data_IF_217688613521
#
_entry.id   IF_217688613521
#
_cell.length_a   1.000
_cell.length_b   1.000
_cell.length_c   1.000
_cell.angle_alpha   90.00
_cell.angle_beta   90.00
_cell.angle_gamma   90.00
#
_symmetry.space_group_name_H-M   'P 1'
#
loop_
_entity.id
_entity.type
_entity.pdbx_description
1 polymer ?
#
# COMPACT_ATOMS: atom_id res chain seq x y z
N UNK A 1 45.31 -8.77 -2.36
CA UNK A 1 44.05 -8.61 -2.41
C UNK A 1 44.27 -8.94 -4.46
N UNK A 2 42.96 -9.88 -4.37
CA UNK A 2 43.27 -10.70 -5.81
C UNK A 2 42.32 -9.86 -6.96
N UNK A 3 43.17 -9.35 -7.63
CA UNK A 3 42.80 -8.95 -9.18
C UNK A 3 41.51 -9.85 -9.94
N UNK A 4 40.51 -9.04 -9.15
CA UNK A 4 39.26 -9.96 -10.00
C UNK A 4 39.70 -9.32 -11.37
N UNK A 5 39.73 -10.85 -12.09
CA UNK A 5 39.56 -10.82 -14.05
C UNK A 5 39.31 -9.41 -14.66
N UNK A 6 39.71 -8.62 -15.25
CA UNK A 6 38.44 -7.50 -15.49
C UNK A 6 37.38 -8.42 -16.73
N UNK A 7 37.54 -9.44 -17.40
CA UNK A 7 36.09 -9.99 -17.79
C UNK A 7 35.67 -10.73 -17.62
N UNK A 8 35.82 -11.12 -15.58
CA UNK A 8 34.84 -11.81 -14.95
C UNK A 8 34.44 -10.66 -14.62
N UNK A 9 34.61 -10.10 -14.16
CA UNK A 9 34.12 -8.87 -13.47
C UNK A 9 32.96 -7.99 -14.59
N UNK A 10 33.00 -7.78 -16.04
CA UNK A 10 32.02 -7.53 -16.60
C UNK A 10 31.12 -8.40 -17.07
N UNK A 11 31.67 -9.78 -17.24
CA UNK A 11 30.55 -10.85 -17.65
C UNK A 11 29.55 -10.88 -16.08
N UNK A 12 29.78 -10.54 -15.24
CA UNK A 12 29.14 -10.68 -13.74
C UNK A 12 28.06 -9.19 -13.99
N UNK A 13 28.61 -7.96 -14.43
CA UNK A 13 27.36 -7.06 -14.55
C UNK A 13 27.09 -6.68 -15.78
N UNK A 14 27.40 -7.89 -16.75
CA UNK A 14 26.00 -7.93 -17.86
C UNK A 14 25.24 -8.88 -17.56
N UNK A 15 25.32 -10.36 -17.17
CA UNK A 15 24.45 -11.51 -16.48
C UNK A 15 23.43 -10.40 -15.56
N UNK A 16 23.91 -9.76 -14.52
CA UNK A 16 23.10 -8.74 -13.89
C UNK A 16 21.81 -7.71 -14.32
N UNK A 17 22.79 -7.09 -15.17
CA UNK A 17 21.52 -6.38 -16.42
C UNK A 17 20.35 -6.90 -17.05
N UNK A 18 21.28 -8.32 -17.66
CA UNK A 18 20.25 -9.15 -18.42
C UNK A 18 18.95 -9.67 -17.20
N UNK A 19 19.66 -10.57 -16.06
CA UNK A 19 18.81 -10.34 -14.83
C UNK A 19 17.48 -9.66 -14.61
N UNK A 20 18.05 -8.31 -14.28
CA UNK A 20 17.28 -7.51 -14.02
C UNK A 20 15.87 -7.05 -14.73
N UNK A 21 16.52 -6.92 -16.07
CA UNK A 21 15.39 -6.55 -17.68
C UNK A 21 14.54 -7.84 -17.41
N UNK A 22 15.22 -9.03 -17.75
CA UNK A 22 14.66 -9.97 -17.32
C UNK A 22 12.87 -9.95 -16.50
N UNK A 23 13.10 -9.68 -15.66
CA UNK A 23 12.35 -9.18 -14.26
C UNK A 23 12.00 -7.78 -14.62
N UNK A 24 12.05 -6.91 -14.97
CA UNK A 24 11.58 -5.40 -14.49
C UNK A 24 11.10 -4.52 -15.69
N UNK A 25 11.83 -5.03 -16.86
CA UNK A 25 11.53 -4.15 -17.89
C UNK A 25 9.93 -4.78 -18.95
N UNK A 26 9.57 -3.84 -19.49
CA UNK A 26 8.21 -4.36 -19.66
C UNK A 26 8.23 -5.45 -20.76
N UNK A 27 7.10 -6.42 -20.17
CA UNK A 27 7.14 -7.62 -21.08
C UNK A 27 6.63 -7.76 -22.76
N UNK A 28 6.35 -6.89 -23.39
CA UNK A 28 6.26 -6.30 -24.45
C UNK A 28 7.27 -6.36 -25.63
N UNK A 29 8.38 -6.07 -25.30
CA UNK A 29 9.63 -5.63 -26.16
C UNK A 29 10.88 -6.13 -25.28
N UNK A 30 10.85 -6.98 -24.19
CA UNK A 30 11.86 -7.26 -23.34
C UNK A 30 12.95 -8.23 -23.80
N UNK A 31 12.51 -8.84 -24.27
CA UNK A 31 13.34 -9.96 -25.60
C UNK A 31 14.44 -9.17 -26.29
N UNK A 32 13.77 -7.97 -27.48
CA UNK A 32 14.46 -7.26 -28.32
C UNK A 32 15.26 -6.49 -27.71
N UNK A 33 14.71 -5.78 -26.17
CA UNK A 33 15.43 -5.03 -25.34
C UNK A 33 16.73 -5.81 -25.19
N UNK A 34 16.56 -6.81 -24.44
CA UNK A 34 18.26 -7.57 -24.28
C UNK A 34 18.92 -8.14 -25.37
N UNK A 35 18.25 -8.06 -26.27
CA UNK A 35 19.07 -8.47 -27.49
C UNK A 35 20.02 -6.84 -28.16
N UNK A 36 19.58 -6.15 -28.48
CA UNK A 36 19.70 -4.69 -28.73
C UNK A 36 20.60 -4.25 -27.59
N UNK A 37 20.74 -4.39 -26.45
CA UNK A 37 21.73 -4.15 -24.95
C UNK A 37 23.17 -5.10 -25.56
N UNK A 38 22.99 -6.66 -25.70
CA UNK A 38 23.94 -7.90 -26.24
C UNK A 38 24.78 -7.12 -27.41
N UNK A 39 23.97 -7.15 -28.04
CA UNK A 39 24.46 -6.33 -29.67
C UNK A 39 25.67 -4.79 -29.22
N UNK A 40 25.05 -3.76 -28.52
CA UNK A 40 25.75 -2.37 -28.70
C UNK A 40 26.78 -2.69 -27.34
N UNK A 41 26.21 -3.35 -26.42
CA UNK A 41 27.31 -3.58 -25.29
C UNK A 41 28.66 -4.43 -25.72
N UNK A 42 28.47 -5.54 -26.46
CA UNK A 42 29.93 -6.13 -27.42
C UNK A 42 30.30 -5.01 -28.17
N UNK A 43 29.72 -4.59 -29.08
CA UNK A 43 30.55 -3.66 -29.80
C UNK A 43 30.76 -2.37 -28.68
N UNK A 44 30.79 -2.19 -27.60
CA UNK A 44 30.95 -0.85 -27.02
C UNK A 44 32.29 -1.49 -26.40
N UNK A 45 32.75 -2.64 -26.07
CA UNK A 45 33.62 -3.52 -25.19
C UNK A 45 34.82 -3.42 -26.02
N UNK A 46 34.45 -3.58 -27.23
CA UNK A 46 35.70 -3.60 -28.48
C UNK A 46 36.24 -2.78 -28.57
N UNK A 47 35.63 -1.55 -28.27
CA UNK A 47 35.80 0.50 -28.71
C UNK A 47 36.05 0.51 -27.41
N UNK A 48 36.81 0.07 -26.15
CA UNK A 48 37.21 0.61 -25.38
C UNK A 48 36.45 1.86 -24.96
N UNK A 49 35.51 1.76 -24.87
CA UNK A 49 34.14 2.96 -24.70
C UNK A 49 33.57 2.53 -22.97
N UNK A 50 33.23 3.17 -22.22
CA UNK A 50 33.10 3.05 -20.65
C UNK A 50 31.37 2.61 -20.58
N UNK A 51 31.58 1.11 -21.35
CA UNK A 51 30.35 0.10 -21.29
C UNK A 51 29.66 -0.54 -20.48
N UNK A 52 30.52 -0.40 -19.20
CA UNK A 52 29.30 -1.04 -17.72
C UNK A 52 28.40 0.43 -17.28
N UNK A 53 29.31 1.33 -17.49
CA UNK A 53 28.18 2.89 -17.29
C UNK A 53 27.11 2.69 -18.15
N UNK A 54 27.43 2.96 -19.18
CA UNK A 54 26.43 2.83 -20.14
C UNK A 54 25.58 1.76 -20.36
N UNK A 55 25.67 0.77 -19.75
CA UNK A 55 25.06 -0.85 -20.01
C UNK A 55 24.17 -0.16 -18.42
N UNK A 56 24.25 -0.08 -17.88
CA UNK A 56 23.67 0.43 -16.24
C UNK A 56 22.92 1.74 -16.19
N UNK A 57 23.20 2.52 -17.47
CA UNK A 57 22.40 3.55 -17.16
C UNK A 57 20.86 3.01 -18.38
N UNK A 58 21.47 2.51 -19.30
CA UNK A 58 20.44 1.65 -19.90
C UNK A 58 19.51 1.16 -19.37
N UNK A 59 20.05 -0.24 -18.57
CA UNK A 59 19.01 -0.60 -17.95
C UNK A 59 17.96 -0.19 -16.69
N UNK A 60 18.95 0.68 -16.26
CA UNK A 60 17.72 1.49 -14.91
C UNK A 60 16.78 2.12 -15.93
N UNK A 61 17.02 3.35 -17.14
CA UNK A 61 15.87 3.94 -18.12
C UNK A 61 15.05 2.76 -18.69
N UNK A 62 15.11 1.59 -18.93
CA UNK A 62 14.73 0.74 -19.53
C UNK A 62 13.47 0.11 -18.25
N UNK A 63 14.51 -0.30 -17.08
CA UNK A 63 13.40 -0.65 -16.00
C UNK A 63 12.16 0.57 -15.61
N UNK A 64 12.78 1.90 -15.72
CA UNK A 64 12.20 2.87 -15.23
C UNK A 64 11.02 2.94 -16.35
N UNK A 65 11.05 2.92 -17.62
CA UNK A 65 9.99 3.15 -18.84
C UNK A 65 8.80 1.87 -18.53
N UNK A 66 9.94 0.84 -18.34
CA UNK A 66 9.09 -0.33 -18.19
C UNK A 66 7.95 0.02 -16.95
N UNK A 67 8.35 0.06 -15.73
CA UNK A 67 7.77 0.68 -14.70
C UNK A 67 6.26 1.56 -14.92
N UNK A 68 7.06 2.21 -15.28
CA UNK A 68 5.82 3.88 -15.99
C UNK A 68 4.98 3.34 -16.71
N UNK A 69 4.98 2.38 -17.52
CA UNK A 69 3.96 1.89 -18.20
C UNK A 69 3.50 1.24 -17.77
N UNK A 70 3.94 0.08 -16.51
CA UNK A 70 3.03 -1.05 -15.71
C UNK A 70 2.13 0.14 -15.04
N UNK A 71 3.03 0.69 -14.55
CA UNK A 71 2.02 1.91 -13.61
C UNK A 71 1.03 2.35 -14.07
N UNK A 72 0.98 2.74 -15.52
CA UNK A 72 0.00 3.13 -16.41
C UNK A 72 -1.38 1.92 -16.50
N UNK A 73 -0.68 0.29 -16.45
CA UNK A 73 -1.46 -0.65 -16.73
C UNK A 73 -2.28 -1.18 -15.54
N UNK A 74 -3.65 -0.90 -16.05
CA UNK A 74 -4.61 -1.33 -14.85
C UNK A 74 -4.78 -2.59 -14.57
N UNK A 75 -3.88 -3.62 -14.94
CA UNK A 75 -3.72 -4.62 -14.05
C UNK A 75 -2.43 -5.02 -13.18
N UNK A 76 -1.45 -3.45 -13.72
CA UNK A 76 -0.55 -3.29 -12.24
C UNK A 76 -1.11 -3.07 -11.00
N UNK A 77 -2.18 -2.04 -11.17
CA UNK A 77 -2.39 -1.39 -10.03
C UNK A 77 -3.85 -1.79 -9.57
N UNK A 78 -4.68 -3.08 -9.86
CA UNK A 78 -5.02 -4.24 -10.04
C UNK A 78 -4.65 -5.06 -8.98
N UNK A 79 -3.35 -5.54 -9.61
CA UNK A 79 -2.92 -6.21 -8.65
C UNK A 79 -2.11 -5.93 -7.35
N UNK A 80 -1.47 -4.77 -7.26
CA UNK A 80 -1.26 -3.82 -6.03
C UNK A 80 -2.12 -3.38 -5.06
N UNK A 81 -3.24 -3.06 -5.54
CA UNK A 81 -4.47 -2.68 -4.89
C UNK A 81 -5.26 -3.82 -3.98
N UNK A 82 -4.80 -5.23 -5.04
CA UNK A 82 -5.98 -6.79 -4.00
C UNK A 82 -4.35 -6.83 -3.31
N UNK A 83 -2.99 -6.93 -3.44
CA UNK A 83 -2.26 -7.37 -2.43
C UNK A 83 -2.49 -6.56 -0.87
N UNK A 84 -2.30 -4.98 -1.60
CA UNK A 84 -2.21 -4.31 -0.04
C UNK A 84 -3.52 -4.41 0.83
N UNK A 85 -4.85 -4.54 0.16
CA UNK A 85 -6.11 -4.59 0.62
C UNK A 85 -6.14 -6.59 1.24
N UNK A 86 -5.66 -7.71 0.94
CA UNK A 86 -5.38 -8.54 1.20
C UNK A 86 -4.04 -8.86 3.01
N UNK A 87 -3.31 -7.66 2.66
CA UNK A 87 -2.21 -7.38 3.56
C UNK A 87 -2.85 -6.99 4.92
N UNK A 88 -3.79 -5.61 4.54
CA UNK A 88 -4.98 -4.92 5.58
C UNK A 88 -5.78 -5.74 6.49
N UNK A 89 -6.37 -6.79 5.66
CA UNK A 89 -7.15 -7.29 6.72
C UNK A 89 -6.25 -8.49 7.94
N UNK A 90 -5.17 -8.62 8.02
CA UNK A 90 -4.83 -8.79 9.44
C UNK A 90 -4.22 -8.19 10.32
N UNK A 91 -3.64 -6.66 9.84
CA UNK A 91 -3.06 -5.93 10.11
C UNK A 91 -4.09 -4.92 11.61
N UNK A 92 -5.42 -5.14 10.46
CA UNK A 92 -6.74 -4.54 11.53
C UNK A 92 -7.42 -5.52 12.48
N UNK A 93 -7.38 -7.16 12.28
CA UNK A 93 -7.36 -8.06 12.83
C UNK A 93 -7.13 -8.03 14.37
N UNK A 94 -5.92 -7.51 14.07
CA UNK A 94 -4.62 -8.01 15.57
C UNK A 94 -5.09 -6.55 16.26
N UNK A 95 -5.12 -4.96 15.27
CA UNK A 95 -5.32 -3.91 15.64
C UNK A 95 -6.38 -3.68 16.76
N UNK A 96 -7.66 -4.16 16.18
CA UNK A 96 -9.18 -4.22 16.65
C UNK A 96 -9.39 -5.34 17.80
N UNK A 97 -8.56 -6.46 17.72
CA UNK A 97 -8.20 -7.85 18.77
C UNK A 97 -7.50 -6.96 19.96
N UNK A 98 -6.75 -6.47 19.93
CA UNK A 98 -5.81 -5.79 20.70
C UNK A 98 -6.43 -4.71 21.67
N UNK A 99 -7.66 -3.13 20.62
CA UNK A 99 -8.09 -2.46 21.31
C UNK A 99 -9.31 -2.85 22.25
N UNK A 100 -10.36 -3.74 21.71
CA UNK A 100 -11.45 -4.51 22.20
C UNK A 100 -10.95 -5.08 23.46
N UNK A 101 -9.85 -5.44 23.75
CA UNK A 101 -9.52 -6.45 24.83
C UNK A 101 -8.78 -5.77 25.62
N UNK A 102 -8.31 -4.57 25.58
CA UNK A 102 -7.41 -3.54 26.61
C UNK A 102 -8.21 -3.23 27.76
N UNK A 103 -7.85 -3.94 29.02
CA UNK A 103 -8.33 -3.29 30.03
C UNK A 103 -7.54 -2.68 30.97
N UNK A 104 -5.74 -2.53 30.33
CA UNK A 104 -4.87 -1.35 31.15
C UNK A 104 -4.24 -0.95 29.67
N UNK A 105 -4.23 -0.23 29.65
CA UNK A 105 -3.28 0.71 27.95
C UNK A 105 -1.74 1.00 28.83
N UNK A 106 -0.86 0.34 28.42
CA UNK A 106 0.63 1.30 28.45
C UNK A 106 0.71 3.01 28.17
N UNK A 107 1.22 3.52 29.20
CA UNK A 107 1.44 5.13 29.06
C UNK A 107 1.66 5.51 27.87
N UNK A 108 2.73 4.94 27.08
CA UNK A 108 2.77 5.24 26.26
C UNK A 108 2.40 4.95 24.42
N UNK A 109 1.58 3.86 24.54
CA UNK A 109 0.62 3.30 23.92
C UNK A 109 -0.43 4.30 24.03
N UNK A 110 -1.31 4.41 25.06
CA UNK A 110 -2.12 5.49 25.01
C UNK A 110 -2.14 6.71 25.07
N UNK A 111 -0.78 7.04 25.52
CA UNK A 111 -0.20 9.06 24.71
C UNK A 111 -0.35 9.03 23.36
N UNK A 112 0.39 7.77 22.47
CA UNK A 112 -0.22 7.62 20.92
C UNK A 112 -1.19 8.29 20.62
N UNK A 113 -2.40 7.31 20.78
CA UNK A 113 -3.34 6.62 20.57
C UNK A 113 -4.36 8.53 21.09
N UNK A 114 -4.04 9.15 22.41
CA UNK A 114 -4.54 10.34 22.45
C UNK A 114 -4.08 10.98 21.78
N UNK A 115 -3.26 11.20 21.49
CA UNK A 115 -2.02 12.21 20.18
C UNK A 115 -2.79 12.06 19.08
N UNK A 116 -3.85 11.13 18.87
CA UNK A 116 -3.88 10.53 17.36
C UNK A 116 -3.07 10.24 15.98
N UNK A 117 -1.72 9.65 16.83
CA UNK A 117 -0.95 9.01 16.76
C UNK A 117 -0.75 7.62 15.94
N UNK A 118 -2.21 7.41 15.80
CA UNK A 118 -2.33 5.64 15.76
C UNK A 118 -1.74 4.74 14.78
N UNK A 119 -0.81 5.44 14.02
CA UNK A 119 -0.23 4.84 12.83
C UNK A 119 0.89 4.33 13.29
N UNK A 120 1.70 5.33 14.21
CA UNK A 120 2.77 5.00 15.09
C UNK A 120 2.86 3.60 16.14
N UNK A 121 1.63 3.51 17.09
CA UNK A 121 0.89 1.89 17.00
C UNK A 121 2.11 0.75 16.72
N UNK A 122 1.72 1.02 15.24
CA UNK A 122 1.96 -0.27 14.43
C UNK A 122 3.37 -0.02 14.17
N UNK A 123 4.61 0.52 14.56
CA UNK A 123 5.70 0.70 14.48
C UNK A 123 6.49 0.43 16.03
N UNK A 124 5.45 -0.06 16.96
CA UNK A 124 5.83 -0.04 18.56
C UNK A 124 6.40 -1.66 18.80
N UNK A 125 6.87 -2.21 19.75
CA UNK A 125 7.35 -2.96 19.92
C UNK A 125 6.05 -3.95 20.63
N UNK A 126 6.33 -2.86 21.93
CA UNK A 126 5.10 -3.39 22.66
C UNK A 126 3.44 -3.70 22.30
N UNK A 127 3.03 -3.06 21.03
CA UNK A 127 2.14 -3.74 20.68
C UNK A 127 2.38 -4.83 20.13
N UNK A 128 3.18 -5.27 19.31
CA UNK A 128 3.16 -6.35 18.65
C UNK A 128 3.37 -7.59 19.87
N UNK A 129 4.20 -7.14 21.01
CA UNK A 129 4.30 -8.08 22.15
C UNK A 129 2.88 -8.47 22.94
N UNK A 130 2.41 -7.07 23.00
CA UNK A 130 1.09 -7.37 23.64
C UNK A 130 -0.51 -8.28 22.71
N UNK A 131 -0.48 -7.86 21.51
CA UNK A 131 -0.82 -8.47 20.27
C UNK A 131 -1.14 -9.70 20.27
N UNK A 132 0.67 -10.63 20.27
CA UNK A 132 0.87 -11.81 20.27
C UNK A 132 0.91 -12.81 21.09
N UNK A 133 1.15 -12.40 22.45
CA UNK A 133 1.39 -13.21 23.94
C UNK A 133 0.35 -12.59 24.77
N UNK A 134 -0.51 -12.12 24.72
CA UNK A 134 -1.46 -11.77 26.01
C UNK A 134 -2.55 -11.50 25.73
N UNK A 135 -3.11 -11.12 24.57
CA UNK A 135 -4.64 -10.59 24.73
C UNK A 135 -5.38 -10.33 22.86
N UNK A 136 -4.24 -10.04 22.12
CA UNK A 136 -4.88 -9.75 21.15
C UNK A 136 -5.42 -10.98 19.85
N UNK A 137 -4.69 -11.97 20.28
CA UNK A 137 -5.50 -13.57 19.01
C UNK A 137 -6.68 -14.12 19.39
N UNK A 138 -6.06 -14.64 20.99
CA UNK A 138 -6.68 -15.50 21.90
C UNK A 138 -8.62 -15.24 22.00
N UNK A 139 -8.56 -14.38 21.83
CA UNK A 139 -9.99 -13.58 22.49
C UNK A 139 -10.66 -12.30 21.02
N UNK A 140 -10.53 -12.95 19.92
CA UNK A 140 -11.08 -12.48 18.62
C UNK A 140 -12.57 -12.74 18.58
N UNK A 141 -13.22 -12.23 18.77
CA UNK A 141 -14.65 -12.76 18.95
C UNK A 141 -15.20 -11.58 17.16
N UNK A 142 -16.21 -12.00 16.72
CA UNK A 142 -16.66 -11.12 15.25
C UNK A 142 -17.73 -10.04 15.62
N UNK A 143 -18.23 -9.95 16.47
CA UNK A 143 -19.05 -8.85 17.06
C UNK A 143 -17.95 -7.88 17.96
N UNK A 144 -16.33 -8.10 17.72
CA UNK A 144 -15.13 -6.57 17.54
C UNK A 144 -15.20 -6.19 16.51
N UNK A 145 -15.26 -6.72 15.18
CA UNK A 145 -15.59 -6.27 13.94
C UNK A 145 -16.66 -5.82 13.53
N UNK A 146 -17.89 -5.61 14.77
CA UNK A 146 -19.03 -5.18 13.84
C UNK A 146 -19.32 -4.38 14.89
N UNK A 147 -19.19 -2.68 13.82
CA UNK A 147 -19.17 -1.54 13.87
C UNK A 147 -20.29 -0.61 13.39
N UNK A 148 -21.64 -0.61 13.96
CA UNK A 148 -23.03 -0.20 13.55
C UNK A 148 -21.92 1.11 12.52
N UNK A 149 -21.73 2.25 13.27
CA UNK A 149 -21.38 3.55 12.42
C UNK A 149 -20.50 3.23 11.48
N UNK A 150 -19.01 2.24 11.22
CA UNK A 150 -18.58 1.80 10.16
C UNK A 150 -19.50 1.61 8.86
N UNK A 151 -20.44 0.61 9.39
CA UNK A 151 -21.59 -0.38 8.14
C UNK A 151 -22.18 0.78 7.71
N UNK A 152 -23.05 2.12 8.82
CA UNK A 152 -23.77 3.41 8.13
C UNK A 152 -23.13 4.17 6.74
N UNK A 153 -21.35 4.12 7.53
CA UNK A 153 -20.43 5.25 7.06
C UNK A 153 -20.09 4.26 5.26
N UNK A 154 -19.91 3.28 5.05
CA UNK A 154 -20.07 2.39 4.05
C UNK A 154 -20.90 1.98 3.24
N UNK A 155 -22.19 2.01 3.30
CA UNK A 155 -23.28 2.33 2.74
C UNK A 155 -23.52 3.63 2.28
N UNK A 156 -23.19 4.86 2.86
CA UNK A 156 -23.26 6.28 2.33
C UNK A 156 -22.43 6.71 1.55
N UNK A 157 -21.25 5.77 2.08
CA UNK A 157 -20.37 5.67 0.65
C UNK A 157 -20.49 5.62 -0.95
N UNK A 158 -20.89 4.51 -0.59
CA UNK A 158 -21.32 3.21 -1.78
C UNK A 158 -22.47 3.92 -2.34
N UNK A 159 -23.33 4.67 -1.86
CA UNK A 159 -24.81 5.40 -2.30
C UNK A 159 -24.38 6.75 -2.83
N UNK A 160 -23.25 7.43 -2.20
CA UNK A 160 -22.75 9.01 -2.65
C UNK A 160 -21.78 8.43 -3.82
N UNK A 161 -21.41 7.91 -3.85
CA UNK A 161 -20.18 7.08 -5.43
C UNK A 161 -21.42 6.77 -6.50
N UNK A 162 -22.02 6.04 -6.16
CA UNK A 162 -22.93 5.77 -7.05
C UNK A 162 -23.89 6.60 -7.71
N UNK A 163 -24.47 7.33 -7.04
CA UNK A 163 -24.74 8.86 -7.73
C UNK A 163 -24.29 9.89 -8.02
N UNK A 164 -23.12 10.12 -7.70
CA UNK A 164 -21.99 10.80 -8.39
C UNK A 164 -21.79 10.96 -9.76
N UNK A 165 -21.41 9.51 -9.83
CA UNK A 165 -20.60 8.77 -10.69
C UNK A 165 -21.93 8.78 -12.18
N UNK A 166 -22.89 8.43 -11.56
CA UNK A 166 -24.11 8.37 -12.57
C UNK A 166 -24.29 9.72 -12.96
N UNK A 167 -24.39 10.80 -12.33
CA UNK A 167 -25.02 11.87 -12.82
C UNK A 167 -23.69 13.12 -12.71
N UNK A 168 -22.53 13.03 -12.90
CA UNK A 168 -21.82 14.43 -13.24
C UNK A 168 -20.35 13.24 -14.11
N UNK A 169 -20.33 12.15 -14.40
CA UNK A 169 -19.08 11.58 -15.15
C UNK A 169 -17.80 12.26 -14.49
N UNK A 170 -17.58 12.59 -13.33
CA UNK A 170 -16.51 12.92 -13.07
C UNK A 170 -15.13 12.81 -13.76
N UNK A 171 -13.90 14.61 -13.96
CA UNK A 171 -12.82 13.38 -13.74
C UNK A 171 -12.10 13.05 -13.10
N UNK A 172 -11.04 12.10 -13.17
CA UNK A 172 -10.11 10.98 -12.15
C UNK A 172 -9.71 12.00 -10.73
N UNK A 173 -9.43 13.30 -11.18
CA UNK A 173 -8.96 14.19 -10.28
C UNK A 173 -10.23 14.79 -9.29
N UNK A 174 -11.41 15.13 -9.57
CA UNK A 174 -12.55 14.79 -8.81
C UNK A 174 -13.42 13.89 -8.02
N UNK A 175 -12.84 12.41 -8.74
CA UNK A 175 -13.21 11.50 -7.79
C UNK A 175 -12.43 10.89 -6.71
N UNK A 176 -10.80 11.67 -7.29
CA UNK A 176 -10.08 11.00 -6.09
C UNK A 176 -10.06 12.26 -4.88
N UNK A 177 -10.45 13.32 -5.23
CA UNK A 177 -10.41 13.76 -4.16
C UNK A 177 -11.83 13.61 -2.98
N UNK A 178 -13.05 13.59 -4.06
CA UNK A 178 -13.79 12.84 -3.21
C UNK A 178 -13.78 11.80 -2.34
N UNK A 179 -12.95 10.79 -2.47
CA UNK A 179 -12.63 9.47 -1.87
C UNK A 179 -11.78 9.57 -0.92
N UNK A 180 -10.76 10.91 -0.87
CA UNK A 180 -9.83 11.17 0.48
C UNK A 180 -10.48 12.43 1.21
N UNK A 181 -11.70 12.92 0.69
CA UNK A 181 -12.72 13.47 1.60
C UNK A 181 -13.36 12.04 2.58
N UNK A 182 -14.12 11.30 2.41
CA UNK A 182 -14.45 10.35 2.50
C UNK A 182 -14.06 9.23 3.52
N UNK A 183 -12.77 8.90 3.38
CA UNK A 183 -11.73 8.62 4.15
C UNK A 183 -11.18 9.49 5.59
N UNK A 184 -10.94 10.80 5.18
CA UNK A 184 -10.71 11.61 6.05
C UNK A 184 -11.65 12.07 7.03
N UNK A 185 -13.14 12.21 6.96
CA UNK A 185 -13.57 12.61 7.63
C UNK A 185 -13.81 11.56 8.69
N UNK A 186 -14.05 9.98 8.93
CA UNK A 186 -14.34 9.42 9.94
C UNK A 186 -13.08 9.55 10.71
N UNK A 187 -12.05 9.84 10.12
CA UNK A 187 -10.33 9.69 11.11
C UNK A 187 -10.71 11.34 11.94
N UNK A 188 -11.03 12.35 11.47
CA UNK A 188 -11.33 13.88 12.17
C UNK A 188 -12.51 13.76 13.00
N UNK A 189 -13.99 12.75 12.44
CA UNK A 189 -14.67 13.19 13.19
C UNK A 189 -14.16 12.09 15.17
N UNK A 190 -13.57 10.92 14.51
CA UNK A 190 -13.07 10.40 15.65
C UNK A 190 -12.05 10.75 17.05
N UNK A 191 -11.29 11.79 15.98
CA UNK A 191 -10.27 12.44 16.29
C UNK A 191 -10.92 13.16 17.72
N UNK A 192 -11.78 13.88 17.07
CA UNK A 192 -12.40 15.53 17.79
C UNK A 192 -13.08 14.53 19.00
N UNK A 193 -13.70 13.24 18.67
CA UNK A 193 -14.59 12.68 19.59
C UNK A 193 -14.06 11.94 20.54
N UNK A 194 -12.67 11.54 20.51
CA UNK A 194 -11.93 10.84 21.62
C UNK A 194 -11.53 12.23 22.29
N UNK A 195 -10.87 13.28 21.46
CA UNK A 195 -10.44 14.52 22.32
C UNK A 195 -11.27 15.61 23.27
N UNK A 196 -12.40 15.29 23.09
CA UNK A 196 -13.46 15.89 23.35
C UNK A 196 -14.59 15.31 24.96
N UNK A 197 -14.41 13.94 24.93
CA UNK A 197 -15.41 12.81 25.62
C UNK A 197 -14.56 12.27 26.62
N UNK A 198 -12.56 12.11 26.08
CA UNK A 198 -12.11 11.56 26.82
C UNK A 198 -12.72 10.08 27.10
N UNK A 199 -12.66 9.60 26.46
CA UNK A 199 -13.71 8.15 26.94
C UNK A 199 -12.27 6.87 27.25
N UNK A 200 -13.11 6.62 28.57
CA UNK A 200 -12.74 5.13 29.20
C UNK A 200 -12.49 4.29 27.89
N UNK A 201 -10.90 3.91 28.41
CA UNK A 201 -10.15 3.19 26.90
C UNK A 201 -11.27 2.13 26.39
N UNK A 202 -11.66 1.39 26.61
CA UNK A 202 -12.89 0.71 26.13
C UNK A 202 -13.92 0.94 25.19
N UNK A 203 -14.47 2.34 25.30
CA UNK A 203 -15.21 3.09 24.60
C UNK A 203 -14.41 3.94 23.41
N UNK A 204 -13.17 3.63 23.68
CA UNK A 204 -12.32 4.59 22.90
C UNK A 204 -12.07 3.14 21.70
N UNK A 205 -12.12 1.76 21.63
CA UNK A 205 -11.79 0.76 20.80
C UNK A 205 -12.93 0.60 19.57
N UNK A 206 -13.89 0.54 19.72
CA UNK A 206 -14.98 1.40 19.14
C UNK A 206 -14.67 2.17 17.88
N UNK A 207 -14.41 3.55 18.98
CA UNK A 207 -14.19 4.73 17.88
C UNK A 207 -13.37 4.55 17.24
N UNK A 208 -12.19 4.12 17.27
CA UNK A 208 -10.87 3.94 16.58
C UNK A 208 -11.37 2.81 15.57
N UNK A 209 -11.81 1.78 16.03
CA UNK A 209 -12.56 0.73 14.94
C UNK A 209 -13.09 1.80 13.74
N UNK A 210 -14.16 2.52 14.03
CA UNK A 210 -14.76 3.68 13.16
C UNK A 210 -13.86 4.11 12.34
N UNK A 211 -12.72 4.70 12.80
CA UNK A 211 -12.13 5.40 12.03
C UNK A 211 -10.77 4.99 11.22
N UNK A 212 -11.02 3.72 11.67
CA UNK A 212 -9.67 2.63 10.56
C UNK A 212 -11.05 1.99 9.87
N UNK A 213 -11.50 0.94 9.98
CA UNK A 213 -12.35 0.51 9.36
C UNK A 213 -13.37 1.65 8.43
N UNK A 214 -13.72 2.33 8.46
CA UNK A 214 -14.60 3.19 7.77
C UNK A 214 -13.35 3.57 5.83
N UNK A 215 -12.40 4.27 6.35
CA UNK A 215 -11.65 3.90 5.14
C UNK A 215 -11.22 2.25 4.73
N UNK A 216 -11.31 1.33 4.94
CA UNK A 216 -11.05 0.05 5.13
C UNK A 216 -12.62 -0.76 4.60
N UNK A 217 -13.53 -0.54 4.48
CA UNK A 217 -14.54 -0.58 3.82
C UNK A 217 -15.15 -0.16 2.60
N UNK A 218 -14.75 1.53 2.59
CA UNK A 218 -14.71 2.31 1.74
C UNK A 218 -13.40 1.90 0.19
N UNK A 219 -12.36 1.57 0.74
CA UNK A 219 -10.99 1.28 -0.01
C UNK A 219 -11.31 -0.06 -1.01
N UNK A 220 -11.92 -1.24 -0.66
CA UNK A 220 -12.60 -2.18 -1.93
C UNK A 220 -13.63 -2.10 -2.56
N UNK A 221 -14.29 -0.91 -2.27
CA UNK A 221 -15.64 -0.31 -3.12
C UNK A 221 -14.88 0.62 -3.82
N UNK A 222 -14.19 1.47 -3.81
CA UNK A 222 -13.36 2.50 -4.19
C UNK A 222 -12.91 1.99 -5.48
N UNK A 223 -12.11 0.52 -5.42
CA UNK A 223 -11.36 0.04 -6.15
C UNK A 223 -12.01 -0.53 -7.19
N UNK A 224 -12.88 -1.67 -6.40
CA UNK A 224 -14.09 -1.51 -7.33
C UNK A 224 -14.79 -0.79 -8.80
N UNK A 225 -15.08 0.28 -8.00
CA UNK A 225 -15.51 1.62 -9.05
C UNK A 225 -14.59 2.27 -10.42
N UNK A 226 -13.28 2.79 -9.99
CA UNK A 226 -11.77 2.67 -10.55
C UNK A 226 -11.66 1.88 -11.73
N UNK A 227 -12.25 0.42 -11.45
CA UNK A 227 -11.91 -0.67 -12.04
C UNK A 227 -12.86 -0.67 -13.31
N UNK A 228 -14.79 -0.62 -12.62
CA UNK A 228 -15.36 -0.54 -13.62
C UNK A 228 -15.50 1.00 -14.27
N UNK A 229 -14.70 1.73 -13.96
CA UNK A 229 -14.86 3.13 -14.77
C UNK A 229 -13.61 3.15 -15.79
N UNK A 230 -12.23 2.01 -15.17
CA UNK A 230 -11.38 2.52 -16.66
C UNK A 230 -11.48 1.10 -17.45
N UNK A 231 -12.61 0.32 -17.33
CA UNK A 231 -13.16 -0.85 -18.32
C UNK A 231 -14.12 -0.04 -19.51
N UNK A 232 -14.37 1.17 -19.68
CA UNK A 232 -14.64 1.61 -20.75
C UNK A 232 -13.98 2.62 -21.77
#
# INVERSE_FOLDING_TARGET
MPKLNLAERQTSIYKLAVWLLSRLANPAYRNELIGDLEEEYTQRQQTNQDANHWLFRQTMLAIWDGQKTMVKSTGFVKGLSLVLCVLLLPTIALFVGWLSNMNQPSEQLWRLLLAGEVHLILFNSEYWTIAWNEVGISRIDIHMFINTPSIVWAMLFAASSHLFLKHINPSIWFFCGFVLIYMLLPYLFGHTLISLIEPIPQKVGPILAFMILAPFWSLPLFLLFLFKGFSR
#
